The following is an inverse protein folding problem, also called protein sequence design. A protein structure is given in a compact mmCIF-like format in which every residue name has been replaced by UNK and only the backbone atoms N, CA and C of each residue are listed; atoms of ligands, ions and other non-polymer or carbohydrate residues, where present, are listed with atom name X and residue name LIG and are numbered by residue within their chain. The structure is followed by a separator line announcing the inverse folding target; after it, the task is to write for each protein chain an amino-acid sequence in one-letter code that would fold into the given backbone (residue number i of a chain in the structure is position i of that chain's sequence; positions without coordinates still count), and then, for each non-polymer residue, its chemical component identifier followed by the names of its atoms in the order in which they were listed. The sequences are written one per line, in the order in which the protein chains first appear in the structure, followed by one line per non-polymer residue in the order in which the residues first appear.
data_IF_997281440675
#
_entry.id   IF_997281440675
#
_cell.length_a   1.000
_cell.length_b   1.000
_cell.length_c   1.000
_cell.angle_alpha   90.00
_cell.angle_beta   90.00
_cell.angle_gamma   90.00
#
_symmetry.space_group_name_H-M   'P 1'
#
loop_
_entity.id
_entity.type
_entity.pdbx_description
1 polymer ?
#
# COMPACT_ATOMS: atom_id res chain seq x y z
N UNK A 1 -3.95 25.52 0.88
CA UNK A 1 -4.17 24.34 0.25
C UNK A 1 -4.49 23.20 0.82
N UNK A 2 -5.27 22.08 0.64
CA UNK A 2 -5.32 21.20 1.91
C UNK A 2 -3.65 20.14 1.80
N UNK A 3 -3.52 19.66 2.96
CA UNK A 3 -2.69 18.73 2.56
C UNK A 3 -3.03 16.95 1.86
N UNK A 4 -2.39 16.64 1.22
CA UNK A 4 -2.41 15.05 0.77
C UNK A 4 -1.81 14.08 1.54
N UNK A 5 -3.04 13.29 2.04
CA UNK A 5 -2.55 12.71 3.28
C UNK A 5 -2.89 11.22 2.14
N UNK A 6 -1.56 10.28 2.50
CA UNK A 6 -0.54 9.21 1.53
C UNK A 6 -0.61 7.94 2.50
N UNK A 7 -1.79 7.15 2.33
CA UNK A 7 -1.59 5.85 3.36
C UNK A 7 -0.57 4.74 3.39
N UNK A 8 0.30 5.35 3.69
CA UNK A 8 2.00 3.87 3.69
C UNK A 8 1.58 2.58 3.49
N UNK A 9 1.70 2.01 3.05
CA UNK A 9 1.71 0.56 2.38
C UNK A 9 -0.12 -0.01 2.64
N UNK A 10 -1.18 1.01 2.57
CA UNK A 10 -2.41 0.60 2.57
C UNK A 10 -2.83 1.20 4.43
N UNK A 11 -3.82 0.63 4.89
CA UNK A 11 -4.17 0.57 6.17
C UNK A 11 -3.53 -0.44 7.11
N UNK A 12 -2.55 -0.11 7.03
CA UNK A 12 -1.70 -0.71 7.79
C UNK A 12 -1.82 -1.39 9.24
N UNK A 13 -1.98 -0.28 10.05
CA UNK A 13 -2.51 -0.32 10.95
C UNK A 13 -3.85 -1.32 11.51
N UNK A 14 -4.63 -1.77 10.45
CA UNK A 14 -5.68 -2.64 10.67
C UNK A 14 -5.69 -3.64 10.16
N UNK A 15 -4.65 -3.80 8.71
CA UNK A 15 -4.66 -4.89 7.82
C UNK A 15 -3.84 -5.22 7.46
N UNK A 16 -2.68 -6.19 7.37
CA UNK A 16 -1.42 -7.06 6.91
C UNK A 16 -1.28 -5.95 5.70
N UNK A 17 -0.04 -4.95 6.08
CA UNK A 17 0.68 -4.54 5.00
C UNK A 17 0.89 -4.77 3.52
N UNK A 18 0.54 -4.18 2.04
CA UNK A 18 1.23 -4.38 1.31
C UNK A 18 0.34 -5.62 0.22
N UNK A 19 -0.79 -5.58 1.10
CA UNK A 19 -2.07 -6.49 0.64
C UNK A 19 -3.43 -5.50 -0.23
N UNK A 20 -3.95 -6.80 -0.71
CA UNK A 20 -5.09 -5.90 -1.46
C UNK A 20 -5.85 -5.49 -0.79
N UNK A 21 -5.95 -6.24 0.59
CA UNK A 21 -7.01 -5.83 1.65
C UNK A 21 -6.62 -4.29 2.40
N UNK A 22 -5.51 -4.39 2.73
CA UNK A 22 -4.96 -2.87 3.19
C UNK A 22 -5.17 -2.03 2.30
N UNK A 23 -5.20 -2.00 0.90
CA UNK A 23 -5.23 -0.95 -0.03
C UNK A 23 -6.62 -0.78 -0.23
N UNK A 24 -7.64 -2.03 -0.30
CA UNK A 24 -8.58 -1.52 -0.81
C UNK A 24 -9.90 -1.00 0.83
N UNK A 25 -9.27 -1.36 1.59
CA UNK A 25 -9.78 -0.65 3.09
C UNK A 25 -9.38 0.99 3.25
N UNK A 26 -7.65 1.03 2.82
CA UNK A 26 -7.33 2.20 2.98
C UNK A 26 -8.30 3.22 1.87
N UNK A 27 -8.61 3.07 0.46
CA UNK A 27 -9.12 3.43 -0.47
C UNK A 27 -10.96 3.77 0.18
N UNK A 28 -11.40 3.53 1.09
CA UNK A 28 -12.53 3.50 1.55
C UNK A 28 -12.45 4.84 2.50
N UNK A 29 -11.21 5.11 2.62
CA UNK A 29 -11.24 6.43 3.77
C UNK A 29 -10.68 7.60 2.85
N UNK A 30 -10.65 9.48 3.18
CA UNK A 30 -10.61 10.13 2.76
C UNK A 30 -8.71 10.34 2.51
N UNK A 31 -7.93 9.32 2.05
CA UNK A 31 -6.59 9.58 1.74
C UNK A 31 -6.74 10.08 0.29
N UNK A 32 -5.70 11.05 -0.11
CA UNK A 32 -5.66 11.07 -1.66
C UNK A 32 -5.21 9.95 -2.41
N UNK A 33 -4.09 9.04 -1.90
CA UNK A 33 -3.47 7.88 -2.85
C UNK A 33 -2.80 6.80 -1.76
N UNK A 34 -2.14 5.79 -2.18
CA UNK A 34 -1.92 4.94 -1.40
C UNK A 34 -0.46 4.97 -1.76
N UNK A 35 0.77 4.25 -1.20
CA UNK A 35 2.13 4.09 -1.40
C UNK A 35 2.07 2.81 -0.77
N UNK A 36 3.24 1.94 -1.61
CA UNK A 36 3.07 0.76 -1.56
C UNK A 36 4.93 -0.01 -2.46
N UNK A 37 5.16 -0.14 -1.53
CA UNK A 37 7.05 -1.12 -1.61
C UNK A 37 6.68 -2.34 -3.04
N UNK A 38 7.96 -2.01 -3.84
CA UNK A 38 7.66 -2.96 -4.84
C UNK A 38 9.32 -4.08 -5.19
N UNK A 39 9.12 -5.07 -5.42
CA UNK A 39 10.32 -6.13 -5.78
C UNK A 39 9.84 -7.17 -6.88
N UNK A 40 11.05 -7.45 -7.22
CA UNK A 40 10.83 -8.06 -8.69
C UNK A 40 11.15 -9.53 -8.32
N UNK A 41 10.37 -10.45 -8.89
CA UNK A 41 11.14 -11.93 -8.51
C UNK A 41 11.83 -12.53 -9.17
N UNK A 42 12.51 -13.31 -8.98
CA UNK A 42 13.22 -14.20 -9.87
C UNK A 42 12.58 -14.45 -11.48
N UNK A 43 11.16 -15.27 -11.55
CA UNK A 43 10.60 -15.17 -12.22
C UNK A 43 10.11 -14.15 -13.17
N UNK A 44 10.31 -12.56 -13.03
CA UNK A 44 9.96 -11.34 -13.53
C UNK A 44 8.68 -11.37 -12.80
N UNK A 45 8.14 -11.36 -12.23
CA UNK A 45 6.74 -10.57 -11.93
C UNK A 45 6.81 -9.68 -10.59
N UNK A 46 6.57 -8.39 -10.56
CA UNK A 46 6.24 -6.90 -9.81
C UNK A 46 5.01 -8.33 -8.29
N UNK A 47 6.17 -7.97 -7.20
CA UNK A 47 4.98 -8.22 -6.31
C UNK A 47 5.20 -6.63 -5.09
N UNK A 48 4.09 -6.46 -4.35
CA UNK A 48 4.06 -5.58 -3.52
C UNK A 48 4.75 -6.65 -1.89
N UNK A 49 6.02 -5.78 -1.57
CA UNK A 49 6.22 -6.27 -0.60
C UNK A 49 7.81 -5.29 0.18
N UNK A 50 7.69 -4.98 1.85
CA UNK A 50 8.67 -4.35 2.15
C UNK A 50 10.17 -4.73 2.07
N UNK A 51 9.98 -5.59 3.03
CA UNK A 51 11.35 -6.61 3.67
C UNK A 51 12.35 -6.90 2.13
N UNK A 52 13.52 -7.17 2.36
CA UNK A 52 14.21 -7.47 1.87
C UNK A 52 14.66 -9.67 1.62
#
# INVERSE_FOLDING_TARGET
MKALAISHRGWHEKYYENTLNAFKEAAKMDFYGIETDIHLTKDNYWIAHHDA
#
